data_IF_729809333117
#
_entry.id   IF_729809333117
#
_cell.length_a   1.000
_cell.length_b   1.000
_cell.length_c   1.000
_cell.angle_alpha   90.00
_cell.angle_beta   90.00
_cell.angle_gamma   90.00
#
_symmetry.space_group_name_H-M   'P 1'
#
loop_
_entity.id
_entity.type
_entity.pdbx_description
1 polymer ?
#
# COMPACT_ATOMS: atom_id res chain seq x y z
N UNK A 1 -5.14 30.56 8.15
CA UNK A 1 -5.74 29.49 8.55
C UNK A 1 -4.68 28.33 8.77
N UNK A 2 -4.82 28.59 10.02
CA UNK A 2 -3.43 27.37 10.90
C UNK A 2 -4.42 26.29 11.17
N UNK A 3 -3.32 25.36 10.55
CA UNK A 3 -3.99 24.09 11.32
C UNK A 3 -4.39 23.42 12.58
N UNK A 4 -5.24 23.07 12.91
CA UNK A 4 -5.41 22.59 14.40
C UNK A 4 -4.28 21.41 14.71
N UNK A 5 -3.65 21.15 15.88
CA UNK A 5 -2.59 20.56 16.76
C UNK A 5 -3.05 18.78 16.37
N UNK A 6 -4.36 18.51 15.91
CA UNK A 6 -4.74 17.24 15.44
C UNK A 6 -4.42 17.06 14.48
N UNK A 7 -4.88 18.03 13.36
CA UNK A 7 -4.63 18.10 11.77
C UNK A 7 -3.21 17.97 10.97
N UNK A 8 -1.94 18.44 12.40
CA UNK A 8 -0.45 18.71 12.03
C UNK A 8 -0.41 17.20 12.38
N UNK A 9 -0.42 16.47 13.64
CA UNK A 9 -0.47 15.50 14.12
C UNK A 9 -0.68 13.92 12.67
N UNK A 10 -1.71 14.40 12.23
CA UNK A 10 -2.68 13.52 11.54
C UNK A 10 -1.91 13.26 10.28
N UNK A 11 -1.79 14.29 9.87
CA UNK A 11 -0.55 14.60 8.29
C UNK A 11 0.70 14.17 8.88
N UNK A 12 1.35 14.65 9.84
CA UNK A 12 2.75 13.79 10.18
C UNK A 12 2.63 12.30 9.99
N UNK A 13 1.28 11.54 10.34
CA UNK A 13 1.24 10.18 10.58
C UNK A 13 1.04 9.78 9.45
N UNK A 14 0.30 10.31 8.74
CA UNK A 14 0.04 9.82 7.21
C UNK A 14 1.49 9.76 6.11
N UNK A 15 2.08 11.00 6.25
CA UNK A 15 3.56 11.32 5.48
C UNK A 15 4.22 10.15 5.72
N UNK A 16 4.06 9.06 7.24
CA UNK A 16 5.39 8.65 7.82
C UNK A 16 4.59 6.90 7.48
N UNK A 17 3.28 7.01 7.23
CA UNK A 17 2.66 5.76 6.40
C UNK A 17 3.09 5.29 5.37
N UNK A 18 2.78 6.81 4.28
CA UNK A 18 3.77 6.91 2.85
C UNK A 18 4.89 6.48 2.41
N UNK A 19 5.50 6.67 3.33
CA UNK A 19 6.97 6.23 3.42
C UNK A 19 7.49 5.45 3.43
N UNK A 20 6.91 4.65 4.83
CA UNK A 20 6.99 3.10 4.54
C UNK A 20 6.28 2.42 3.87
N UNK A 21 5.12 2.62 3.31
CA UNK A 21 4.28 2.05 1.92
C UNK A 21 5.58 1.91 0.71
N UNK A 22 6.32 3.34 0.57
CA UNK A 22 7.49 3.26 -0.33
C UNK A 22 8.25 2.26 0.00
N UNK A 23 8.98 2.12 0.89
CA UNK A 23 9.95 1.13 1.91
C UNK A 23 9.48 -0.48 1.28
N UNK A 24 7.85 -0.42 1.25
CA UNK A 24 7.47 -1.89 1.38
C UNK A 24 7.55 -1.85 -0.20
N UNK A 25 7.28 -1.20 -1.20
CA UNK A 25 7.07 -1.49 -2.38
C UNK A 25 8.31 -1.76 -3.13
N UNK A 26 9.68 -1.13 -2.81
CA UNK A 26 10.56 -0.89 -2.97
C UNK A 26 11.38 -2.55 -2.52
N UNK A 27 11.24 -3.10 -1.59
CA UNK A 27 11.32 -4.34 -1.20
C UNK A 27 11.02 -5.32 -2.21
N UNK A 28 9.57 -5.18 -2.51
CA UNK A 28 8.31 -5.90 -3.88
C UNK A 28 9.17 -6.05 -5.19
N UNK A 29 9.96 -4.74 -5.28
CA UNK A 29 9.90 -4.23 -6.87
C UNK A 29 10.79 -5.78 -7.52
N UNK A 30 11.56 -6.54 -6.78
CA UNK A 30 12.33 -7.70 -7.35
C UNK A 30 11.48 -8.94 -7.57
N UNK A 31 10.58 -8.71 -6.94
CA UNK A 31 9.69 -10.18 -6.28
C UNK A 31 8.61 -10.21 -7.62
N UNK A 32 8.80 -11.26 -8.74
CA UNK A 32 7.66 -11.99 -9.09
C UNK A 32 6.82 -13.28 -8.68
N UNK A 33 5.61 -13.37 -9.46
CA UNK A 33 5.25 -14.38 -9.14
C UNK A 33 5.71 -15.60 -9.32
N UNK A 34 5.34 -16.37 -8.43
CA UNK A 34 6.56 -17.70 -8.28
C UNK A 34 6.07 -19.01 -9.49
N UNK A 35 4.94 -18.82 -9.96
CA UNK A 35 3.99 -19.38 -10.71
C UNK A 35 4.60 -19.04 -12.21
N UNK A 36 4.23 -17.37 -12.64
CA UNK A 36 4.30 -16.80 -14.08
C UNK A 36 5.33 -15.86 -13.99
N UNK A 37 6.19 -15.71 -13.02
CA UNK A 37 7.20 -14.98 -13.23
C UNK A 37 6.97 -13.87 -13.82
N UNK A 38 5.22 -13.05 -13.22
CA UNK A 38 5.26 -11.95 -13.75
C UNK A 38 5.13 -10.83 -12.67
N UNK A 39 5.30 -9.99 -13.09
CA UNK A 39 5.78 -8.72 -11.66
C UNK A 39 4.01 -8.20 -11.05
N UNK A 40 3.75 -7.40 -10.09
CA UNK A 40 2.58 -7.05 -9.49
C UNK A 40 2.96 -5.66 -9.44
N UNK A 41 1.63 -4.55 -9.14
CA UNK A 41 2.23 -3.07 -9.35
C UNK A 41 1.32 -2.67 -7.84
N UNK A 42 1.71 -1.84 -7.09
CA UNK A 42 1.51 -1.55 -5.82
C UNK A 42 1.64 -0.05 -5.87
N UNK A 43 0.21 0.35 -6.11
CA UNK A 43 0.31 2.32 -5.39
C UNK A 43 -0.62 2.57 -4.49
N UNK A 44 0.00 3.44 -3.74
CA UNK A 44 0.00 4.53 -2.40
C UNK A 44 -1.38 5.42 -3.17
N UNK A 45 -2.30 5.81 -2.11
CA UNK A 45 -3.11 6.90 -2.30
C UNK A 45 -3.85 7.33 -1.20
N UNK A 46 -3.57 8.21 -0.60
CA UNK A 46 -4.37 8.94 0.03
C UNK A 46 -5.30 10.04 0.30
N UNK A 47 -6.62 9.70 1.36
CA UNK A 47 -7.86 10.01 1.28
C UNK A 47 -8.13 10.89 1.89
N UNK A 48 -9.00 11.75 2.22
CA UNK A 48 -9.83 12.69 2.79
C UNK A 48 -9.85 11.62 4.25
N UNK A 49 -9.73 12.66 5.34
CA UNK A 49 -9.22 12.22 6.99
C UNK A 49 -7.89 11.35 6.59
N UNK A 50 -7.08 11.82 6.31
CA UNK A 50 -5.57 11.50 6.43
C UNK A 50 -5.22 9.38 6.56
N UNK A 51 -6.18 8.83 5.88
CA UNK A 51 -5.68 8.15 5.67
C UNK A 51 -5.63 7.42 4.24
N UNK A 52 -4.71 6.02 4.49
CA UNK A 52 -3.46 5.49 3.50
C UNK A 52 -4.25 4.43 2.73
N UNK A 53 -4.37 4.68 1.93
CA UNK A 53 -5.14 3.39 0.59
C UNK A 53 -4.08 2.50 0.07
N UNK A 54 -3.69 1.23 0.19
CA UNK A 54 -2.77 0.73 -0.49
C UNK A 54 -3.66 -0.11 -1.63
N UNK A 55 -3.50 -0.11 -3.12
CA UNK A 55 -3.66 -0.63 -3.98
C UNK A 55 -2.78 -1.37 -4.89
N UNK A 56 -3.29 -2.97 -5.19
CA UNK A 56 -2.32 -3.80 -5.99
C UNK A 56 -3.24 -4.01 -6.95
N UNK A 57 -2.26 -4.06 -8.26
CA UNK A 57 -2.71 -4.41 -9.75
C UNK A 57 -1.98 -4.62 -9.79
N UNK A 58 -1.94 -4.98 -11.44
CA UNK A 58 -1.53 -5.52 -12.35
C UNK A 58 -0.47 -6.51 -12.35
N UNK A 59 -1.24 -7.66 -11.16
CA UNK A 59 -0.78 -8.96 -11.21
C UNK A 59 -1.32 -10.33 -11.67
N UNK A 60 -0.79 -11.28 -11.88
CA UNK A 60 -0.91 -12.03 -12.65
C UNK A 60 -1.85 -13.71 -12.19
N UNK A 61 -1.71 -13.81 -10.88
CA UNK A 61 -2.71 -14.60 -9.91
C UNK A 61 -3.26 -13.71 -8.91
N UNK A 62 -4.41 -14.35 -7.87
CA UNK A 62 -5.01 -13.71 -7.23
C UNK A 62 -3.99 -14.25 -6.17
N UNK A 63 -3.86 -14.89 -6.05
CA UNK A 63 -2.79 -15.67 -5.03
C UNK A 63 -1.41 -15.06 -5.09
N UNK A 64 -0.86 -14.41 -5.80
CA UNK A 64 0.41 -13.70 -5.50
C UNK A 64 -0.17 -12.54 -4.90
N UNK A 65 -1.19 -11.90 -5.60
CA UNK A 65 -2.31 -10.77 -4.60
C UNK A 65 -2.04 -10.44 -3.37
N UNK A 66 -2.86 -11.97 -3.25
CA UNK A 66 -3.17 -12.04 -1.71
C UNK A 66 -1.61 -12.21 -0.37
N UNK A 67 -0.43 -12.99 -1.28
CA UNK A 67 0.96 -12.70 -0.55
C UNK A 67 1.14 -11.58 -0.46
N UNK A 68 0.99 -10.79 -1.46
CA UNK A 68 1.46 -9.49 -1.47
C UNK A 68 0.79 -8.21 -0.07
N UNK A 69 -0.47 -8.61 -0.57
CA UNK A 69 -1.70 -7.72 0.34
C UNK A 69 -1.20 -8.39 1.86
N UNK A 70 -1.13 -9.43 2.23
CA UNK A 70 -0.32 -9.99 3.48
C UNK A 70 0.99 -9.55 4.07
N UNK A 71 2.05 -9.26 3.09
CA UNK A 71 2.90 -8.33 3.51
C UNK A 71 2.81 -6.60 4.02
N UNK A 72 1.86 -6.35 3.58
CA UNK A 72 1.27 -5.36 3.66
C UNK A 72 0.83 -5.00 5.10
N UNK A 73 -0.42 -6.05 4.82
CA UNK A 73 -1.28 -5.71 6.84
C UNK A 73 -0.42 -6.44 7.45
N UNK A 74 0.74 -7.25 7.50
CA UNK A 74 1.69 -7.88 8.68
C UNK A 74 2.41 -6.41 9.18
N UNK A 75 2.08 -5.36 8.70
CA UNK A 75 2.61 -4.11 8.98
C UNK A 75 2.13 -3.37 10.09
N UNK A 76 0.39 -3.35 9.88
CA UNK A 76 -0.51 -3.01 10.62
C UNK A 76 -0.80 -1.48 10.73
N UNK A 77 0.18 -0.88 10.32
CA UNK A 77 -0.10 0.36 9.98
C UNK A 77 -0.82 1.48 9.31
N UNK A 78 -1.01 0.29 7.80
CA UNK A 78 -1.73 0.61 6.78
C UNK A 78 -3.50 0.84 6.69
N UNK A 79 -4.32 1.88 6.71
CA UNK A 79 -5.59 1.66 6.54
C UNK A 79 -6.63 0.59 6.23
N UNK A 80 -6.08 0.84 4.83
CA UNK A 80 -6.77 -0.41 3.87
C UNK A 80 -5.65 -1.30 3.11
N UNK A 81 -5.82 -2.08 2.29
CA UNK A 81 -5.23 -2.67 1.43
C UNK A 81 -5.93 -3.76 1.13
N UNK A 82 -6.53 -3.08 -0.35
CA UNK A 82 -7.21 -3.45 -1.61
C UNK A 82 -6.77 -3.82 -3.02
N UNK A 83 -6.74 -5.32 -3.28
CA UNK A 83 -6.33 -6.04 -4.35
C UNK A 83 -7.56 -5.52 -5.30
N UNK A 84 -7.25 -4.68 -6.50
CA UNK A 84 -7.43 -4.11 -7.13
C UNK A 84 -8.18 -5.47 -8.69
N UNK A 85 -9.64 -5.83 -8.68
CA UNK A 85 -9.53 -6.90 -9.83
C UNK A 85 -9.22 -6.59 -11.05
N UNK A 86 -8.28 -6.76 -12.19
CA UNK A 86 -7.67 -6.80 -13.31
C UNK A 86 -9.35 -6.78 -13.62
N UNK A 87 -9.82 -5.51 -14.33
CA UNK A 87 -11.07 -5.41 -15.37
C UNK A 87 -10.28 -6.32 -16.82
#
# INVERSE_FOLDING_TARGET
MSYSEEQQRSYATMLWKLEEAKKVRDSLKGRKCPVHNKKAYTSEVWEEDYVVNIYISRYCCREYALEIQKIFLEKDYFDNVIIENPA
#
